data_IF_585547733224
#
_entry.id   IF_585547733224
#
_cell.length_a   1.000
_cell.length_b   1.000
_cell.length_c   1.000
_cell.angle_alpha   90.00
_cell.angle_beta   90.00
_cell.angle_gamma   90.00
#
_symmetry.space_group_name_H-M   'P 1'
#
loop_
_entity.id
_entity.type
_entity.pdbx_description
1 polymer ?
#
# COMPACT_ATOMS: atom_id res chain seq x y z
N UNK A 1 -45.70 -29.87 -33.27
CA UNK A 1 -46.30 -29.78 -32.05
C UNK A 1 -45.53 -29.94 -30.79
N UNK A 2 -45.21 -29.08 -30.14
CA UNK A 2 -44.70 -29.13 -29.19
C UNK A 2 -45.04 -28.02 -27.94
N UNK A 3 -45.75 -28.24 -27.07
CA UNK A 3 -46.91 -27.69 -26.19
C UNK A 3 -45.90 -26.82 -25.35
N UNK A 4 -46.50 -25.57 -25.20
CA UNK A 4 -45.78 -24.50 -23.66
C UNK A 4 -47.09 -24.83 -22.25
N UNK A 5 -46.85 -25.20 -21.35
CA UNK A 5 -47.86 -25.61 -20.34
C UNK A 5 -47.89 -24.37 -19.63
N UNK A 6 -48.48 -23.25 -19.71
CA UNK A 6 -49.09 -22.18 -19.58
C UNK A 6 -50.15 -21.98 -20.39
N UNK A 7 -52.07 -22.34 -20.30
CA UNK A 7 -52.63 -21.94 -20.51
C UNK A 7 -53.25 -20.23 -20.74
N UNK A 8 -52.66 -19.85 -22.21
CA UNK A 8 -52.81 -18.12 -22.50
C UNK A 8 -53.08 -18.31 -23.96
N UNK A 9 -54.38 -18.19 -24.13
CA UNK A 9 -55.02 -17.85 -25.63
C UNK A 9 -54.17 -16.22 -25.72
N UNK A 10 -53.78 -16.23 -26.99
CA UNK A 10 -53.74 -14.43 -27.50
C UNK A 10 -52.31 -14.58 -28.55
N UNK A 11 -52.84 -14.69 -29.48
CA UNK A 11 -51.62 -14.22 -31.14
C UNK A 11 -51.34 -12.55 -30.85
N UNK A 12 -50.63 -12.23 -29.79
CA UNK A 12 -49.44 -10.76 -29.94
C UNK A 12 -47.64 -11.58 -30.58
N UNK A 13 -47.52 -10.68 -31.48
CA UNK A 13 -46.47 -10.86 -31.70
C UNK A 13 -45.51 -9.89 -30.81
N UNK A 14 -44.78 -10.48 -30.23
CA UNK A 14 -43.25 -9.35 -29.49
C UNK A 14 -42.80 -8.57 -30.67
N UNK A 15 -43.33 -7.43 -30.51
CA UNK A 15 -42.26 -6.28 -31.70
C UNK A 15 -40.83 -6.46 -31.16
N UNK A 16 -40.07 -6.77 -31.99
CA UNK A 16 -38.30 -6.72 -32.15
C UNK A 16 -38.37 -4.81 -32.72
N UNK A 17 -37.76 -4.44 -31.32
CA UNK A 17 -37.42 -3.10 -31.33
C UNK A 17 -36.05 -2.94 -30.47
N UNK A 18 -34.80 -3.33 -30.66
CA UNK A 18 -33.44 -3.41 -30.13
C UNK A 18 -33.51 -1.49 -29.23
N UNK A 19 -34.48 -1.37 -28.41
CA UNK A 19 -33.17 -0.15 -27.69
C UNK A 19 -32.38 -0.88 -27.12
N UNK A 20 -31.05 -0.56 -27.41
CA UNK A 20 -30.03 -0.39 -26.33
C UNK A 20 -30.33 0.95 -25.49
N UNK A 21 -30.52 -0.26 -24.06
CA UNK A 21 -30.66 0.43 -23.12
C UNK A 21 -29.43 0.74 -22.79
N UNK A 22 -28.71 2.07 -22.45
CA UNK A 22 -27.71 2.08 -21.63
C UNK A 22 -28.15 2.29 -20.49
N UNK A 23 -27.96 1.30 -20.19
CA UNK A 23 -27.34 1.13 -18.42
C UNK A 23 -26.47 1.51 -18.04
N UNK A 24 -26.30 2.72 -17.63
CA UNK A 24 -24.92 2.68 -16.74
C UNK A 24 -24.76 2.35 -15.90
N UNK A 25 -24.62 0.68 -15.86
CA UNK A 25 -24.34 -0.02 -14.45
C UNK A 25 -23.64 0.13 -13.80
N UNK A 26 -24.00 1.03 -12.56
CA UNK A 26 -23.35 1.30 -10.80
C UNK A 26 -22.14 0.26 -11.01
N UNK A 27 -20.97 0.34 -11.55
CA UNK A 27 -19.96 -0.37 -11.41
C UNK A 27 -19.34 -0.84 -10.26
N UNK A 28 -19.90 -2.17 -9.88
CA UNK A 28 -19.87 -2.72 -9.04
C UNK A 28 -18.18 -2.72 -8.17
N UNK A 29 -18.55 -2.26 -7.18
CA UNK A 29 -17.09 -1.93 -6.70
C UNK A 29 -16.25 -3.15 -6.32
N UNK A 30 -15.24 -3.60 -7.29
CA UNK A 30 -14.70 -4.61 -7.16
C UNK A 30 -13.32 -4.91 -6.36
N UNK A 31 -12.91 -5.99 -5.80
CA UNK A 31 -11.26 -6.04 -4.85
C UNK A 31 -10.34 -5.48 -5.65
N UNK A 32 -10.43 -5.87 -6.86
CA UNK A 32 -9.19 -5.58 -7.84
C UNK A 32 -9.49 -4.11 -8.23
N UNK A 33 -10.22 -3.00 -8.40
CA UNK A 33 -10.59 -1.70 -9.02
C UNK A 33 -10.33 -1.02 -7.39
N UNK A 34 -10.81 -1.46 -5.95
CA UNK A 34 -10.81 -0.92 -5.22
C UNK A 34 -9.15 -0.76 -4.43
N UNK A 35 -8.48 -1.95 -4.16
CA UNK A 35 -7.02 -2.15 -3.67
C UNK A 35 -6.08 -1.29 -5.06
N UNK A 36 -6.71 -0.70 -6.01
CA UNK A 36 -5.53 -0.51 -7.22
C UNK A 36 -4.60 -1.66 -7.67
N UNK A 37 -5.13 -2.94 -7.87
CA UNK A 37 -4.10 -3.98 -7.84
C UNK A 37 -3.31 -3.72 -9.01
N UNK A 38 -3.45 -3.21 -10.19
CA UNK A 38 -3.06 -3.06 -11.39
C UNK A 38 -2.04 -1.89 -11.51
N UNK A 39 -2.27 -1.04 -10.31
CA UNK A 39 -0.98 0.11 -9.93
C UNK A 39 0.34 -0.62 -8.98
N UNK A 40 -0.37 -1.71 -8.20
CA UNK A 40 0.25 -2.18 -6.79
C UNK A 40 1.18 -3.15 -7.20
N UNK A 41 0.38 -4.27 -8.24
CA UNK A 41 1.15 -5.72 -8.50
C UNK A 41 1.90 -5.22 -9.56
N UNK A 42 1.81 -3.67 -10.84
CA UNK A 42 2.98 -3.73 -11.63
C UNK A 42 3.94 -2.79 -11.67
N UNK A 43 4.47 -2.67 -10.38
CA UNK A 43 5.33 -1.92 -9.22
C UNK A 43 6.86 -2.35 -8.73
N UNK A 44 6.96 -3.30 -9.37
CA UNK A 44 7.96 -4.26 -9.13
C UNK A 44 8.99 -4.20 -10.08
N UNK A 45 10.21 -3.21 -10.49
CA UNK A 45 10.94 -3.45 -11.75
C UNK A 45 11.88 -3.52 -11.24
N UNK A 46 12.59 -4.84 -11.48
CA UNK A 46 13.94 -5.43 -11.18
C UNK A 46 14.83 -4.75 -12.13
N UNK A 47 15.95 -3.80 -11.65
CA UNK A 47 17.39 -3.36 -12.33
C UNK A 47 18.13 -4.23 -12.85
N UNK A 48 18.56 -5.24 -11.61
CA UNK A 48 19.19 -6.87 -12.76
C UNK A 48 19.16 -7.19 -14.12
N UNK A 49 17.74 -6.81 -13.93
CA UNK A 49 17.15 -7.71 -15.41
C UNK A 49 17.14 -6.60 -16.63
N UNK A 50 17.20 -5.39 -16.06
CA UNK A 50 17.23 -4.48 -17.67
C UNK A 50 18.45 -4.45 -18.22
N UNK A 51 19.84 -5.00 -17.57
CA UNK A 51 20.88 -4.89 -18.61
C UNK A 51 21.62 -6.07 -18.65
N UNK A 52 21.56 -6.71 -17.17
CA UNK A 52 21.78 -8.26 -17.38
C UNK A 52 20.98 -9.48 -17.17
N UNK A 53 21.42 -10.63 -16.75
CA UNK A 53 20.10 -11.74 -16.18
C UNK A 53 19.84 -11.06 -14.92
N UNK A 54 18.46 -11.47 -14.84
CA UNK A 54 17.92 -10.93 -13.82
C UNK A 54 18.19 -11.79 -12.34
N UNK A 55 18.66 -11.22 -11.30
CA UNK A 55 18.86 -11.75 -10.04
C UNK A 55 17.68 -12.20 -9.04
N UNK A 56 17.37 -13.46 -8.73
CA UNK A 56 15.91 -13.41 -8.34
C UNK A 56 15.25 -13.25 -7.12
N UNK A 57 16.16 -12.75 -6.06
CA UNK A 57 16.69 -12.17 -5.17
C UNK A 57 16.06 -10.30 -4.89
N UNK A 58 16.37 -9.77 -5.80
CA UNK A 58 15.84 -8.64 -6.10
C UNK A 58 14.53 -8.22 -6.21
N UNK A 59 13.79 -9.43 -6.74
CA UNK A 59 12.56 -9.32 -6.47
C UNK A 59 11.71 -8.76 -4.92
N UNK A 60 12.39 -10.18 -4.08
CA UNK A 60 12.41 -10.29 -2.53
C UNK A 60 12.90 -8.75 -2.16
N UNK A 61 13.57 -7.75 -2.41
CA UNK A 61 14.16 -6.88 -2.11
C UNK A 61 13.33 -5.78 -2.28
N UNK A 62 12.65 -5.86 -3.29
CA UNK A 62 11.52 -4.63 -3.99
C UNK A 62 10.41 -5.43 -3.07
N UNK A 63 10.18 -5.99 -3.02
CA UNK A 63 8.81 -6.35 -2.46
C UNK A 63 8.67 -6.11 -0.87
N UNK A 64 9.83 -6.63 -0.56
CA UNK A 64 10.19 -5.92 0.86
C UNK A 64 10.05 -4.66 1.70
N UNK A 65 10.68 -3.81 0.67
CA UNK A 65 10.84 -2.61 0.66
C UNK A 65 9.33 -1.49 0.40
N UNK A 66 8.70 -1.92 -0.50
CA UNK A 66 7.47 -1.81 -0.57
C UNK A 66 6.38 -2.03 0.55
N UNK A 67 6.72 -3.13 0.94
CA UNK A 67 5.76 -3.55 2.14
C UNK A 67 5.85 -2.58 3.08
N UNK A 68 7.12 -2.35 3.81
CA UNK A 68 8.12 -1.19 4.24
C UNK A 68 6.74 0.21 4.19
N UNK A 69 7.21 0.60 2.65
CA UNK A 69 6.56 1.99 2.90
C UNK A 69 5.06 1.59 2.79
N UNK A 70 4.49 0.87 2.39
CA UNK A 70 3.02 0.75 3.21
C UNK A 70 2.71 1.15 4.30
N UNK A 71 3.50 0.17 5.07
CA UNK A 71 3.38 0.39 6.49
C UNK A 71 3.55 1.50 6.82
N UNK A 72 4.71 2.33 6.38
CA UNK A 72 4.96 3.52 7.13
C UNK A 72 4.16 4.83 6.41
N UNK A 73 3.03 4.36 5.35
CA UNK A 73 1.92 5.35 5.12
C UNK A 73 0.60 5.54 5.80
N UNK A 74 0.67 3.93 6.36
CA UNK A 74 -0.74 3.59 7.56
C UNK A 74 0.04 4.29 8.95
N UNK A 75 1.34 4.51 9.41
CA UNK A 75 1.37 4.86 10.55
C UNK A 75 1.37 6.41 10.76
N UNK A 76 2.26 6.76 9.43
CA UNK A 76 1.73 8.15 9.29
C UNK A 76 0.36 9.15 9.16
N UNK A 77 -0.54 8.59 8.88
CA UNK A 77 -1.96 8.23 8.69
C UNK A 77 -2.45 8.51 9.79
N UNK A 78 -1.95 7.38 10.90
CA UNK A 78 -2.35 7.00 12.10
C UNK A 78 -1.68 8.45 13.34
N UNK A 79 -0.81 9.05 13.01
CA UNK A 79 0.30 9.56 13.85
C UNK A 79 -0.25 11.25 13.33
N UNK A 80 -0.38 11.71 12.00
CA UNK A 80 -1.16 12.81 11.79
C UNK A 80 -2.94 13.20 12.24
N UNK A 81 -3.52 11.99 12.11
CA UNK A 81 -4.51 12.17 12.73
C UNK A 81 -5.21 12.46 14.15
N UNK A 82 -3.67 11.52 15.18
CA UNK A 82 -4.07 11.37 16.75
C UNK A 82 -3.26 13.04 16.93
N UNK A 83 -2.14 13.49 16.06
CA UNK A 83 -1.88 14.83 16.32
C UNK A 83 -3.10 16.14 16.24
N UNK A 84 -3.26 15.74 14.89
CA UNK A 84 -4.72 16.75 14.47
C UNK A 84 -5.90 16.60 15.89
N UNK A 85 -5.87 15.72 16.67
CA UNK A 85 -6.79 15.65 17.85
C UNK A 85 -6.41 16.31 18.70
N UNK A 86 -4.84 16.48 18.89
CA UNK A 86 -4.23 16.99 20.29
C UNK A 86 -4.22 18.02 20.09
N UNK A 87 -4.10 18.93 18.27
CA UNK A 87 -3.85 20.46 18.16
C UNK A 87 -5.42 21.11 18.35
N UNK A 88 -6.67 20.26 18.90
CA UNK A 88 -7.56 21.10 18.99
C UNK A 88 -7.11 21.84 20.81
N UNK A 89 -8.13 22.87 20.80
CA UNK A 89 -7.89 23.69 21.93
C UNK A 89 -8.55 23.31 23.41
N UNK A 90 -9.07 22.09 23.40
CA UNK A 90 -9.38 21.54 24.17
C UNK A 90 -9.82 19.76 23.56
N UNK A 91 -9.02 19.36 24.19
CA UNK A 91 -9.17 17.78 24.13
C UNK A 91 -10.45 16.99 24.91
N UNK A 92 -11.53 16.41 23.76
CA UNK A 92 -12.70 15.75 24.32
C UNK A 92 -12.31 14.08 24.73
N UNK A 93 -12.81 14.13 26.55
CA UNK A 93 -12.35 13.08 26.74
C UNK A 93 -12.84 11.80 25.93
N UNK A 94 -13.89 11.95 25.54
CA UNK A 94 -14.44 10.82 24.50
C UNK A 94 -13.43 10.14 22.99
N UNK A 95 -12.80 11.25 23.00
CA UNK A 95 -11.44 10.78 21.83
C UNK A 95 -10.33 10.03 22.53
N UNK A 96 -10.43 9.89 23.71
CA UNK A 96 -9.03 9.73 24.32
C UNK A 96 -8.91 7.93 24.05
N UNK A 97 -10.04 7.20 24.33
CA UNK A 97 -9.66 5.79 24.15
C UNK A 97 -9.76 5.32 22.39
N UNK A 98 -10.21 6.53 21.61
CA UNK A 98 -9.61 6.30 20.05
C UNK A 98 -8.23 6.33 19.72
N UNK A 99 -7.88 7.99 20.53
CA UNK A 99 -6.29 8.56 20.18
C UNK A 99 -5.57 6.66 20.94
N UNK A 100 -6.15 6.46 22.14
CA UNK A 100 -5.26 4.98 22.30
C UNK A 100 -5.10 3.98 21.25
N UNK A 101 -6.66 3.67 20.93
CA UNK A 101 -6.42 2.35 20.03
C UNK A 101 -5.53 2.62 19.06
N UNK A 102 -5.34 3.98 18.08
CA UNK A 102 -4.86 4.58 17.18
C UNK A 102 -3.13 4.10 17.46
N UNK A 103 -2.53 4.65 18.42
CA UNK A 103 -1.29 4.79 19.22
C UNK A 103 -1.10 3.24 19.25
N UNK A 104 -1.77 2.28 19.61
CA UNK A 104 -1.76 1.12 20.06
C UNK A 104 -1.37 0.20 18.19
N UNK A 105 -2.37 0.60 17.28
CA UNK A 105 -2.47 -0.03 16.15
C UNK A 105 -0.78 0.30 15.59
N UNK A 106 -0.36 1.52 15.85
CA UNK A 106 1.39 1.73 15.31
C UNK A 106 2.08 0.89 16.12
N UNK A 107 2.21 0.78 17.27
CA UNK A 107 2.69 -0.30 17.91
C UNK A 107 2.41 -1.60 17.42
N UNK A 108 1.37 -2.28 16.87
CA UNK A 108 1.34 -3.82 16.19
C UNK A 108 1.76 -3.35 14.88
N UNK A 109 2.00 -2.65 14.03
CA UNK A 109 2.51 -2.43 12.68
C UNK A 109 4.15 -2.13 13.09
N UNK A 110 4.48 -1.63 13.92
CA UNK A 110 6.07 -1.47 13.98
C UNK A 110 6.12 -3.19 14.76
N UNK A 111 5.74 -3.48 15.23
CA UNK A 111 6.34 -4.89 15.45
C UNK A 111 6.44 -6.32 14.21
N UNK A 112 4.97 -5.46 13.54
CA UNK A 112 5.46 -6.76 12.59
C UNK A 112 6.57 -6.07 11.72
N UNK A 113 6.67 -4.80 11.46
CA UNK A 113 7.58 -4.44 10.32
C UNK A 113 9.04 -4.84 11.04
N UNK A 114 9.36 -5.26 12.35
CA UNK A 114 10.27 -5.42 13.59
C UNK A 114 10.34 -7.00 12.27
N UNK A 115 9.46 -7.71 12.95
CA UNK A 115 9.63 -9.39 12.38
C UNK A 115 9.40 -9.45 10.66
N UNK A 116 9.18 -8.51 9.91
CA UNK A 116 9.24 -8.53 8.28
C UNK A 116 10.74 -8.98 8.18
N UNK A 117 11.59 -8.04 9.06
CA UNK A 117 13.40 -8.14 8.98
C UNK A 117 13.93 -9.40 8.79
N UNK A 118 13.54 -10.42 9.40
CA UNK A 118 13.51 -12.26 9.20
C UNK A 118 13.54 -12.73 7.23
N UNK A 119 12.60 -12.36 6.89
CA UNK A 119 11.90 -12.31 5.50
C UNK A 119 13.45 -11.99 4.68
N UNK A 120 14.00 -10.94 5.05
CA UNK A 120 15.11 -10.35 4.17
C UNK A 120 16.10 -10.70 4.49
N UNK A 121 16.54 -11.34 5.74
CA UNK A 121 17.58 -12.03 5.95
C UNK A 121 17.64 -13.57 5.54
N UNK A 122 16.64 -14.04 4.77
CA UNK A 122 16.40 -15.03 4.39
C UNK A 122 17.45 -15.65 3.01
N UNK A 123 17.80 -13.51 2.28
CA UNK A 123 18.69 -13.53 0.87
C UNK A 123 20.12 -13.52 1.64
N UNK A 124 20.73 -14.38 0.68
CA UNK A 124 22.54 -14.28 0.95
C UNK A 124 23.26 -12.62 0.53
N UNK A 125 24.51 -12.72 1.39
CA UNK A 125 25.12 -11.43 0.85
C UNK A 125 25.37 -11.78 -0.16
N UNK A 126 25.82 -12.79 -0.88
CA UNK A 126 26.25 -12.62 -2.49
C UNK A 126 25.69 -12.57 -2.89
N UNK A 127 23.92 -13.28 -3.00
CA UNK A 127 22.92 -12.66 -4.40
C UNK A 127 22.56 -10.95 -4.11
N UNK A 128 22.97 -10.38 -2.83
CA UNK A 128 22.35 -9.24 -1.97
C UNK A 128 23.00 -8.22 -3.41
N UNK A 129 25.06 -8.56 -3.21
CA UNK A 129 26.22 -8.44 -3.93
C UNK A 129 25.75 -8.19 -5.88
N UNK A 130 25.17 -9.13 -6.53
CA UNK A 130 24.93 -9.74 -7.20
C UNK A 130 24.01 -8.37 -8.28
N UNK A 131 23.19 -7.56 -7.21
CA UNK A 131 22.40 -6.88 -7.98
C UNK A 131 22.52 -5.50 -6.93
N UNK A 132 23.67 -5.24 -6.26
CA UNK A 132 23.97 -4.16 -5.59
C UNK A 132 24.20 -2.91 -6.48
N UNK A 133 24.93 -3.24 -7.21
CA UNK A 133 25.72 -2.44 -8.28
C UNK A 133 24.85 -1.42 -8.93
N UNK A 134 23.78 -2.39 -9.47
CA UNK A 134 22.52 -1.65 -10.08
C UNK A 134 21.67 -1.04 -9.25
N UNK A 135 21.62 -0.77 -8.12
CA UNK A 135 21.00 0.21 -6.92
C UNK A 135 21.81 1.41 -7.14
N UNK A 136 22.92 1.62 -7.76
CA UNK A 136 23.70 3.08 -7.88
C UNK A 136 23.74 3.93 -6.32
N UNK A 137 23.37 5.09 -6.27
CA UNK A 137 23.41 5.79 -5.01
C UNK A 137 21.75 5.25 -4.21
N UNK A 138 20.73 4.80 -4.71
CA UNK A 138 19.73 4.30 -3.55
C UNK A 138 19.76 3.88 -2.48
N UNK A 139 19.31 4.47 -1.25
CA UNK A 139 19.34 3.97 -0.40
C UNK A 139 18.44 4.09 0.44
N UNK A 140 18.59 3.44 1.60
CA UNK A 140 17.14 3.77 3.03
C UNK A 140 17.25 5.14 3.38
N UNK A 141 18.38 5.38 3.17
CA UNK A 141 18.56 7.08 3.69
C UNK A 141 17.55 8.40 2.88
N UNK A 142 17.41 7.40 1.72
CA UNK A 142 16.21 7.89 0.95
C UNK A 142 14.80 8.26 1.21
N UNK A 143 14.55 7.51 2.05
CA UNK A 143 13.37 7.05 2.30
C UNK A 143 12.45 8.29 3.51
N UNK A 144 11.49 8.78 2.67
CA UNK A 144 10.99 9.99 3.13
C UNK A 144 9.93 10.04 3.94
N UNK A 145 9.26 8.90 3.83
CA UNK A 145 8.07 8.57 4.90
C UNK A 145 8.63 7.95 6.13
N UNK A 146 10.03 7.77 5.97
CA UNK A 146 10.87 7.35 6.91
C UNK A 146 10.91 8.07 8.08
N UNK A 147 11.59 9.22 7.21
CA UNK A 147 12.32 10.79 7.64
C UNK A 147 11.12 11.72 8.22
N UNK A 148 9.69 11.56 7.74
CA UNK A 148 8.63 12.21 7.77
C UNK A 148 8.14 11.39 9.21
N UNK A 149 8.23 10.25 9.53
CA UNK A 149 7.85 9.57 10.71
C UNK A 149 8.74 10.41 11.75
N UNK A 150 10.11 10.10 11.91
CA UNK A 150 10.85 10.65 12.67
C UNK A 150 10.37 12.18 13.14
N UNK A 151 10.61 13.09 11.75
CA UNK A 151 9.97 14.29 12.29
C UNK A 151 8.78 14.54 13.18
N UNK A 152 7.71 13.90 12.67
CA UNK A 152 6.53 13.86 13.73
C UNK A 152 6.42 13.73 15.44
N UNK A 153 7.23 11.83 15.14
CA UNK A 153 7.33 11.81 16.15
C UNK A 153 8.47 12.44 17.35
N UNK A 154 9.05 13.71 16.96
CA UNK A 154 10.03 14.72 17.84
C UNK A 154 11.15 14.23 17.60
N UNK A 155 11.96 13.77 16.98
CA UNK A 155 13.23 13.43 16.44
C UNK A 155 13.62 14.50 16.41
N UNK A 156 14.59 14.96 17.35
CA UNK A 156 15.10 16.27 17.14
C UNK A 156 16.66 16.09 16.42
N UNK A 157 16.59 17.28 15.53
CA UNK A 157 18.10 16.89 14.67
C UNK A 157 18.93 17.37 15.76
N UNK A 158 19.75 16.08 15.54
CA UNK A 158 21.03 16.06 16.30
C UNK A 158 21.73 16.79 15.26
N UNK A 159 22.22 18.13 15.39
CA UNK A 159 23.17 18.59 14.44
C UNK A 159 23.98 17.94 13.32
N UNK A 160 24.04 18.34 12.41
CA UNK A 160 24.59 18.14 11.26
C UNK A 160 26.35 18.68 11.84
N UNK A 161 26.95 17.33 11.87
CA UNK A 161 28.39 17.15 12.25
C UNK A 161 28.84 18.59 11.92
N UNK A 162 29.16 19.67 12.10
CA UNK A 162 30.05 20.74 11.98
C UNK A 162 31.48 20.33 12.33
N UNK A 163 31.76 19.32 11.48
CA UNK A 163 33.25 19.35 10.95
C UNK A 163 33.71 19.18 10.05
N UNK A 164 33.92 20.66 9.80
CA UNK A 164 34.44 21.17 8.19
C UNK A 164 34.55 23.35 8.26
N UNK A 165 35.55 23.44 9.57
CA UNK A 165 36.99 24.20 9.08
C UNK A 165 37.51 24.60 10.30
#
# INVERSE_FOLDING_TARGET
MAECPLGFSGTRKCPVNGQKEQEEGEETLNYHTYLKLDKLLNSQVMQSGVKSQAVHDEHLFIITHQAYELWFKQVLHEIDSVREMFMLPMLDESKTLLILNRLQRVTLILKLMVDQIDILETMTPLDFLEFRLQLSTSSGFQSLQFRLLENKLGVLEVGANVHGK
#
